data_IF_782519873512
#
_entry.id   IF_782519873512
#
_cell.length_a   1.000
_cell.length_b   1.000
_cell.length_c   1.000
_cell.angle_alpha   90.00
_cell.angle_beta   90.00
_cell.angle_gamma   90.00
#
_symmetry.space_group_name_H-M   'P 1'
#
loop_
_entity.id
_entity.type
_entity.pdbx_description
1 polymer ?
#
# COMPACT_ATOMS: atom_id res chain seq x y z
N UNK A 1 -48.66 32.89 63.71
CA UNK A 1 -48.14 33.41 62.36
C UNK A 1 -46.78 32.89 62.17
N UNK A 2 -46.98 31.65 61.08
CA UNK A 2 -45.83 31.24 61.04
C UNK A 2 -44.76 31.42 59.89
N UNK A 3 -44.01 31.90 59.37
CA UNK A 3 -43.59 32.38 58.18
C UNK A 3 -43.06 30.89 57.46
N UNK A 4 -43.11 29.93 56.68
CA UNK A 4 -42.26 29.10 55.93
C UNK A 4 -41.63 29.98 54.62
N UNK A 5 -39.99 29.71 54.78
CA UNK A 5 -39.28 30.50 53.62
C UNK A 5 -38.97 28.95 52.84
N UNK A 6 -39.13 28.87 51.95
CA UNK A 6 -38.77 28.32 50.58
C UNK A 6 -37.57 28.69 50.16
N UNK A 7 -36.63 27.58 50.70
CA UNK A 7 -34.86 27.57 49.78
C UNK A 7 -34.99 27.00 48.19
N UNK A 8 -35.27 27.69 47.29
CA UNK A 8 -34.82 27.18 46.25
C UNK A 8 -33.81 26.88 45.74
N UNK A 9 -33.49 25.51 45.70
CA UNK A 9 -31.97 24.96 45.10
C UNK A 9 -32.10 24.89 44.10
N UNK A 10 -30.90 26.00 43.32
CA UNK A 10 -30.30 25.80 41.93
C UNK A 10 -29.46 24.54 41.85
N UNK A 11 -29.67 23.89 41.20
CA UNK A 11 -29.22 23.03 40.47
C UNK A 11 -28.15 23.27 39.39
N UNK A 12 -27.01 23.48 39.20
CA UNK A 12 -26.06 23.76 38.05
C UNK A 12 -25.88 22.19 37.64
N UNK A 13 -26.08 21.98 36.33
CA UNK A 13 -25.55 21.08 35.85
C UNK A 13 -24.19 21.27 35.17
N UNK A 14 -23.22 20.65 35.34
CA UNK A 14 -21.89 20.45 34.12
C UNK A 14 -22.13 20.77 33.58
N UNK A 15 -21.92 21.59 32.78
CA UNK A 15 -22.00 21.29 30.86
C UNK A 15 -20.47 20.77 30.25
N UNK A 16 -20.97 20.02 29.98
CA UNK A 16 -19.97 19.04 29.67
C UNK A 16 -19.50 19.80 28.11
N UNK A 17 -18.49 20.04 28.19
CA UNK A 17 -17.97 20.63 26.97
C UNK A 17 -16.93 19.80 26.41
N UNK A 18 -17.85 18.72 25.45
CA UNK A 18 -16.22 18.03 24.89
C UNK A 18 -16.32 18.33 23.64
N UNK A 19 -15.38 19.08 23.47
CA UNK A 19 -14.34 19.77 22.49
C UNK A 19 -13.57 18.94 22.67
N UNK A 20 -13.59 17.63 21.81
CA UNK A 20 -12.34 16.33 21.59
C UNK A 20 -11.84 17.47 20.55
N UNK A 21 -10.51 18.37 20.96
CA UNK A 21 -9.78 18.96 19.58
C UNK A 21 -9.31 17.42 19.27
N UNK A 22 -10.03 16.59 17.81
CA UNK A 22 -9.08 16.16 17.13
C UNK A 22 -8.17 16.87 16.60
N UNK A 23 -6.78 16.45 16.93
CA UNK A 23 -5.53 16.94 16.74
C UNK A 23 -5.79 16.25 14.98
N UNK A 24 -5.97 16.71 14.02
CA UNK A 24 -5.92 16.31 12.48
C UNK A 24 -4.70 16.12 12.34
N UNK A 25 -3.72 15.25 12.72
CA UNK A 25 -2.48 14.75 12.19
C UNK A 25 -2.56 15.19 11.02
N UNK A 26 -2.19 16.15 9.84
CA UNK A 26 -1.81 16.23 8.60
C UNK A 26 -1.22 15.18 7.71
N UNK A 27 -1.57 14.55 6.76
CA UNK A 27 -0.30 13.95 6.31
C UNK A 27 -0.13 15.00 5.56
N UNK A 28 1.44 14.85 5.17
CA UNK A 28 2.30 15.38 4.42
C UNK A 28 2.60 14.81 3.26
N UNK A 29 2.02 15.31 2.05
CA UNK A 29 2.65 14.57 0.58
C UNK A 29 4.05 14.42 0.61
N UNK A 30 4.56 13.25 0.34
CA UNK A 30 5.92 13.25 0.26
C UNK A 30 6.50 13.79 -1.27
N UNK A 31 5.76 13.85 -2.17
CA UNK A 31 6.01 15.14 -3.57
C UNK A 31 6.00 16.00 -3.79
N UNK A 32 7.17 17.28 -3.72
CA UNK A 32 7.41 18.08 -3.76
C UNK A 32 6.82 18.93 -5.00
N UNK A 33 6.51 18.20 -6.09
CA UNK A 33 6.22 18.73 -7.22
C UNK A 33 4.38 17.18 -7.26
N UNK A 34 3.32 17.84 -7.74
CA UNK A 34 1.88 17.71 -7.51
C UNK A 34 2.56 16.35 -8.84
N UNK A 35 1.86 15.35 -9.15
CA UNK A 35 1.53 14.44 -10.27
C UNK A 35 0.21 13.44 -9.98
N UNK A 36 -0.10 13.09 -11.65
CA UNK A 36 -1.29 11.87 -11.25
C UNK A 36 -1.05 10.97 -12.62
N UNK A 37 -1.96 9.80 -12.20
CA UNK A 37 -1.45 8.64 -13.15
C UNK A 37 -1.59 9.23 -14.56
N UNK A 38 -2.77 9.78 -14.99
CA UNK A 38 -3.18 10.41 -16.34
C UNK A 38 -1.91 11.08 -16.96
N UNK A 39 -0.81 11.75 -16.26
CA UNK A 39 0.37 12.36 -16.63
C UNK A 39 1.05 11.52 -16.80
N UNK A 40 1.31 10.10 -16.84
CA UNK A 40 2.38 8.80 -16.53
C UNK A 40 3.29 9.52 -18.09
N UNK A 41 3.03 9.90 -19.26
CA UNK A 41 3.69 9.51 -20.11
C UNK A 41 4.78 10.54 -19.76
N UNK A 42 4.75 12.05 -18.91
CA UNK A 42 4.92 13.37 -19.07
C UNK A 42 5.52 13.58 -17.43
N UNK A 43 5.62 12.66 -16.70
CA UNK A 43 6.02 12.71 -15.29
C UNK A 43 7.69 13.54 -15.27
N UNK A 44 8.79 13.30 -16.62
CA UNK A 44 9.43 13.49 -16.35
C UNK A 44 10.03 14.97 -16.48
N UNK A 45 8.66 15.72 -17.35
CA UNK A 45 8.39 17.04 -17.20
C UNK A 45 7.79 18.36 -16.82
N UNK A 46 7.19 17.22 -15.55
CA UNK A 46 7.13 17.99 -14.39
C UNK A 46 7.95 18.47 -13.20
N UNK A 47 9.13 17.62 -13.29
CA UNK A 47 10.36 17.77 -11.98
C UNK A 47 11.76 17.31 -12.63
N UNK A 48 12.75 18.18 -12.88
CA UNK A 48 13.77 17.42 -12.74
C UNK A 48 14.30 16.33 -11.58
N UNK A 49 13.75 15.66 -11.04
CA UNK A 49 13.84 14.94 -10.14
C UNK A 49 13.41 13.77 -10.29
N UNK A 50 12.25 13.87 -11.46
CA UNK A 50 11.00 12.78 -12.20
C UNK A 50 12.05 12.43 -13.48
N UNK A 51 13.36 12.75 -13.57
CA UNK A 51 14.02 11.95 -15.10
C UNK A 51 13.95 11.04 -15.54
N UNK A 52 14.17 10.24 -14.37
CA UNK A 52 14.12 8.55 -14.61
C UNK A 52 12.93 7.72 -15.04
N UNK A 53 11.81 8.30 -14.45
CA UNK A 53 10.42 8.19 -14.64
C UNK A 53 9.96 8.12 -16.49
N UNK A 54 10.94 8.25 -17.33
CA UNK A 54 11.22 8.49 -18.73
C UNK A 54 12.80 8.20 -19.34
N UNK A 55 13.69 8.53 -18.67
CA UNK A 55 14.80 7.79 -19.11
C UNK A 55 15.58 6.58 -18.64
N UNK A 56 14.73 5.86 -17.33
CA UNK A 56 15.40 4.51 -16.88
C UNK A 56 15.02 4.09 -18.01
N UNK A 57 15.56 3.11 -17.65
CA UNK A 57 15.77 1.52 -18.57
C UNK A 57 15.16 0.17 -17.59
N UNK A 58 15.48 0.42 -16.35
CA UNK A 58 14.73 -0.70 -15.51
C UNK A 58 13.79 -0.50 -15.17
N UNK A 59 12.53 -0.09 -15.98
CA UNK A 59 11.20 0.78 -15.20
C UNK A 59 9.91 -0.46 -14.51
N UNK A 60 9.08 -0.20 -13.73
CA UNK A 60 8.22 -1.01 -13.79
C UNK A 60 7.06 0.18 -13.63
N UNK A 61 6.09 -0.55 -13.93
CA UNK A 61 5.59 -2.19 -13.83
C UNK A 61 5.67 -2.74 -15.01
N UNK A 62 5.96 -4.08 -15.03
CA UNK A 62 6.11 -4.71 -16.43
C UNK A 62 4.81 -5.46 -16.68
N UNK A 63 5.01 -6.31 -18.16
CA UNK A 63 4.42 -7.48 -18.28
C UNK A 63 5.25 -8.46 -18.70
N UNK A 64 4.86 -9.58 -17.47
CA UNK A 64 5.48 -11.30 -17.78
C UNK A 64 5.03 -11.69 -18.78
N UNK A 65 5.71 -11.63 -19.58
CA UNK A 65 5.38 -12.64 -21.06
C UNK A 65 5.90 -14.09 -21.27
N UNK A 66 7.72 -13.49 -20.54
CA UNK A 66 8.26 -14.57 -21.20
C UNK A 66 9.19 -15.10 -19.73
N UNK A 67 9.80 -16.56 -18.94
CA UNK A 67 10.08 -16.45 -17.82
C UNK A 67 11.44 -17.27 -17.78
N UNK A 68 12.23 -17.46 -17.24
CA UNK A 68 13.44 -18.30 -17.03
C UNK A 68 13.49 -19.14 -15.72
N UNK A 69 12.86 -20.55 -15.29
CA UNK A 69 13.03 -20.70 -15.06
C UNK A 69 14.25 -21.07 -14.00
N UNK A 70 14.26 -20.49 -12.51
CA UNK A 70 15.56 -20.68 -12.28
C UNK A 70 15.62 -21.33 -10.75
N UNK A 71 16.27 -21.92 -9.72
CA UNK A 71 16.87 -22.53 -8.40
C UNK A 71 16.43 -21.03 -7.65
N UNK A 72 15.73 -20.21 -7.09
CA UNK A 72 15.59 -19.08 -6.34
C UNK A 72 15.44 -19.42 -5.00
N UNK A 73 15.73 -18.58 -3.77
CA UNK A 73 15.60 -18.96 -2.93
C UNK A 73 13.82 -18.73 -2.46
N UNK A 74 13.43 -19.52 -1.24
CA UNK A 74 11.85 -19.50 -1.58
C UNK A 74 11.81 -17.88 0.10
N UNK A 75 10.46 -17.63 -0.13
CA UNK A 75 10.16 -16.00 0.24
C UNK A 75 9.26 -16.64 1.27
N UNK A 76 10.63 -15.76 2.84
CA UNK A 76 9.79 -16.04 3.57
C UNK A 76 9.40 -14.74 4.43
N UNK A 77 7.72 -15.13 4.84
CA UNK A 77 7.34 -13.42 5.57
C UNK A 77 7.41 -13.84 6.77
N UNK A 78 8.03 -13.25 7.78
CA UNK A 78 7.99 -12.74 9.36
C UNK A 78 7.27 -12.06 9.23
N UNK A 79 5.74 -11.60 9.02
CA UNK A 79 4.92 -10.81 9.37
C UNK A 79 4.25 -10.89 10.95
N UNK A 80 4.31 -9.91 11.68
CA UNK A 80 3.73 -9.90 12.96
C UNK A 80 2.35 -8.94 13.16
N UNK A 81 1.59 -9.48 13.59
CA UNK A 81 0.36 -8.45 14.16
C UNK A 81 0.59 -6.89 14.89
N UNK A 82 0.54 -5.79 14.47
CA UNK A 82 0.40 -4.57 15.07
C UNK A 82 -1.04 -3.61 15.20
N UNK A 83 -0.59 -2.55 15.68
CA UNK A 83 -1.83 -2.10 15.78
C UNK A 83 -1.65 -1.03 14.31
N UNK A 84 -3.31 -0.65 13.83
CA UNK A 84 -3.01 -0.28 12.96
C UNK A 84 -3.18 0.96 12.75
N UNK A 85 -2.19 2.39 13.25
CA UNK A 85 -2.48 4.07 13.64
C UNK A 85 -3.35 4.68 12.01
N UNK A 86 -3.00 4.54 11.35
CA UNK A 86 -3.76 5.19 10.67
C UNK A 86 -3.82 4.43 8.81
N UNK A 87 -5.08 4.98 7.83
CA UNK A 87 -5.04 4.14 6.88
C UNK A 87 -5.26 6.15 6.18
N UNK A 88 -4.03 5.92 5.30
CA UNK A 88 -3.72 7.73 4.63
C UNK A 88 -4.30 7.04 3.15
N UNK A 89 -5.03 8.18 2.78
CA UNK A 89 -5.68 8.39 0.96
C UNK A 89 -4.46 9.82 0.85
N UNK A 90 -3.68 9.45 0.27
CA UNK A 90 -2.15 9.91 -0.76
C UNK A 90 -2.85 10.89 -1.39
N UNK A 91 -3.65 10.81 -2.11
CA UNK A 91 -4.04 11.13 -3.19
C UNK A 91 -3.38 10.53 -4.42
N UNK A 92 -3.26 9.43 -4.38
CA UNK A 92 -2.32 8.16 -5.32
C UNK A 92 -3.50 7.24 -5.04
N UNK A 93 -3.53 6.51 -3.84
CA UNK A 93 -3.62 5.18 -3.34
C UNK A 93 -3.71 5.35 -1.99
N UNK A 94 -4.62 4.18 -1.48
CA UNK A 94 -4.78 3.70 -0.10
C UNK A 94 -3.36 3.34 0.08
N UNK A 95 -3.11 3.59 1.69
CA UNK A 95 -1.68 3.60 1.94
C UNK A 95 -1.69 3.51 3.48
N UNK A 96 -0.66 2.10 3.94
CA UNK A 96 -0.58 1.91 5.39
C UNK A 96 0.73 2.32 5.64
N UNK A 97 1.40 2.79 6.35
CA UNK A 97 2.84 3.14 6.72
C UNK A 97 3.12 2.06 8.11
N UNK A 98 4.11 2.01 8.20
CA UNK A 98 4.95 0.57 9.09
C UNK A 98 6.21 1.80 9.79
N UNK A 99 6.43 3.07 9.45
CA UNK A 99 7.77 3.71 9.98
C UNK A 99 8.03 3.94 11.41
N UNK A 100 7.06 4.55 12.47
CA UNK A 100 6.92 3.96 13.89
C UNK A 100 6.94 2.92 14.48
N UNK A 101 7.26 1.83 13.71
CA UNK A 101 7.81 0.68 14.77
C UNK A 101 8.62 -0.23 13.70
N UNK A 102 9.83 0.76 14.23
CA UNK A 102 11.59 0.27 14.29
C UNK A 102 11.74 -1.15 14.44
N UNK A 103 11.10 -1.80 15.49
CA UNK A 103 10.87 -2.92 16.15
C UNK A 103 9.72 -4.14 15.58
N UNK A 104 8.76 -3.39 14.39
CA UNK A 104 7.42 -3.94 14.65
C UNK A 104 7.54 -5.36 14.12
N UNK A 105 8.94 -6.35 13.70
CA UNK A 105 8.85 -7.68 13.25
C UNK A 105 8.10 -8.14 12.18
N UNK A 106 8.38 -6.85 10.92
CA UNK A 106 7.66 -7.70 10.09
C UNK A 106 8.74 -7.24 8.77
N UNK A 107 8.65 -8.71 8.61
CA UNK A 107 10.56 -8.73 7.30
C UNK A 107 10.17 -9.36 6.53
N UNK A 108 10.34 -9.44 4.75
CA UNK A 108 10.54 -10.26 3.86
C UNK A 108 11.71 -10.65 4.47
N UNK A 109 12.10 -12.42 4.26
CA UNK A 109 13.55 -12.66 4.47
C UNK A 109 13.64 -13.43 2.64
N UNK A 110 14.41 -12.72 1.88
CA UNK A 110 14.91 -13.39 0.27
C UNK A 110 16.45 -14.22 1.00
N UNK A 111 16.48 -15.75 0.86
CA UNK A 111 18.10 -16.74 1.01
C UNK A 111 18.62 -15.50 2.35
N UNK A 112 19.51 -15.17 2.22
CA UNK A 112 20.34 -14.43 3.17
C UNK A 112 20.05 -12.67 3.77
N UNK A 113 19.37 -11.98 2.24
CA UNK A 113 18.76 -10.97 2.91
C UNK A 113 17.51 -11.40 3.66
N UNK A 114 17.35 -9.55 4.30
CA UNK A 114 16.40 -9.36 5.50
C UNK A 114 15.90 -7.82 4.77
N UNK A 115 14.78 -8.00 5.21
CA UNK A 115 13.79 -6.57 4.11
C UNK A 115 12.75 -6.18 5.39
N UNK A 116 13.03 -5.54 6.08
CA UNK A 116 11.57 -4.96 7.20
C UNK A 116 10.59 -4.28 5.79
N UNK A 117 9.37 -4.49 6.53
CA UNK A 117 8.29 -3.71 5.79
C UNK A 117 8.17 -2.33 6.01
N UNK A 118 8.19 -1.39 5.44
CA UNK A 118 7.98 -0.14 5.21
C UNK A 118 6.80 0.19 5.22
N UNK A 119 6.04 -0.09 4.49
CA UNK A 119 4.37 0.09 3.88
C UNK A 119 3.67 -0.62 3.38
N UNK A 120 2.92 -0.92 2.83
CA UNK A 120 1.85 -0.89 2.03
C UNK A 120 0.54 -0.42 1.22
N UNK A 121 0.58 -0.52 -0.22
CA UNK A 121 -0.78 0.04 -0.87
C UNK A 121 -1.70 -0.60 -1.94
N UNK A 122 -2.32 -0.40 -2.58
CA UNK A 122 -3.48 -0.79 -3.48
C UNK A 122 -3.22 0.09 -4.89
N UNK A 123 -3.31 -0.81 -6.12
CA UNK A 123 -3.69 -0.21 -7.55
C UNK A 123 -5.25 -0.78 -7.95
N UNK A 124 -5.16 -0.23 -8.75
CA UNK A 124 -6.29 -1.04 -9.66
C UNK A 124 -6.88 0.28 -11.01
N UNK A 125 -6.75 -1.10 -11.87
CA UNK A 125 -6.39 -2.73 -12.09
C UNK A 125 -5.11 -3.41 -11.42
N UNK A 126 -4.07 -3.93 -11.84
CA UNK A 126 -3.07 -4.52 -10.85
C UNK A 126 -2.37 -3.22 -12.44
N UNK A 127 -1.04 -3.13 -11.28
CA UNK A 127 0.27 -2.94 -12.38
C UNK A 127 0.82 -3.67 -13.39
N UNK A 128 1.01 -4.58 -12.53
CA UNK A 128 1.81 -5.59 -12.85
C UNK A 128 0.38 -6.67 -14.00
N UNK A 129 1.19 -7.00 -15.40
CA UNK A 129 0.36 -8.04 -16.14
C UNK A 129 0.85 -9.14 -16.25
N UNK A 130 0.45 -9.98 -16.45
CA UNK A 130 0.62 -11.98 -16.55
C UNK A 130 -0.03 -12.24 -18.13
N UNK A 131 0.82 -12.23 -19.03
CA UNK A 131 0.61 -12.19 -20.72
C UNK A 131 -0.66 -11.32 -21.16
N UNK A 132 -0.16 -10.51 -21.19
CA UNK A 132 -1.37 -9.04 -21.47
C UNK A 132 -2.53 -8.43 -20.92
N UNK A 133 -2.53 -9.28 -19.66
CA UNK A 133 -3.66 -9.14 -18.80
C UNK A 133 -3.74 -8.46 -16.82
N UNK A 134 -3.97 -7.59 -16.90
CA UNK A 134 -4.16 -7.48 -15.66
C UNK A 134 -5.09 -8.01 -14.83
N UNK A 135 -4.68 -8.14 -13.51
CA UNK A 135 -5.77 -8.69 -12.08
C UNK A 135 -6.69 -7.50 -12.14
N UNK A 136 -7.77 -7.87 -11.25
CA UNK A 136 -8.72 -6.34 -10.52
C UNK A 136 -7.66 -5.62 -10.06
N UNK A 137 -7.02 -5.93 -8.70
CA UNK A 137 -5.90 -5.06 -7.92
C UNK A 137 -5.22 -5.65 -7.92
N UNK A 138 -3.83 -5.18 -7.14
CA UNK A 138 -3.00 -5.63 -7.00
C UNK A 138 -2.71 -4.69 -5.36
N UNK A 139 -2.03 -5.41 -4.50
CA UNK A 139 -1.11 -5.26 -2.99
C UNK A 139 -0.25 -5.44 -3.54
N UNK A 140 0.96 -3.88 -3.37
CA UNK A 140 2.75 -3.90 -3.23
C UNK A 140 2.36 -3.25 -1.77
N UNK A 141 3.60 -4.61 -1.06
CA UNK A 141 4.22 -4.70 0.12
C UNK A 141 5.68 -4.31 0.08
N UNK A 142 5.92 -3.23 0.74
CA UNK A 142 7.45 -2.05 -0.28
C UNK A 142 8.28 -2.35 1.27
N UNK A 143 9.31 -3.18 1.19
CA UNK A 143 10.74 -3.43 2.27
C UNK A 143 11.66 -2.38 2.00
N UNK A 144 12.65 -2.46 2.90
CA UNK A 144 13.69 -1.77 2.97
C UNK A 144 15.33 -2.56 3.47
N UNK A 145 16.28 -2.92 2.94
CA UNK A 145 16.99 -3.90 4.19
C UNK A 145 17.84 -2.78 4.77
N UNK A 146 18.60 -2.83 5.75
CA UNK A 146 19.59 -2.22 6.66
C UNK A 146 20.01 -1.33 5.58
N UNK A 147 20.61 -1.86 4.12
CA UNK A 147 21.99 -1.46 3.75
C UNK A 147 21.25 -0.54 2.65
N UNK A 148 19.76 -0.04 2.82
CA UNK A 148 18.74 0.47 1.81
C UNK A 148 18.66 0.00 0.58
N UNK A 149 18.78 -1.00 0.40
CA UNK A 149 18.03 -2.02 -0.90
C UNK A 149 16.46 -2.41 -0.78
N UNK A 150 16.10 -2.07 -1.92
CA UNK A 150 14.41 -2.03 -2.06
C UNK A 150 13.68 -2.77 -2.70
N UNK A 151 13.12 -3.97 -1.86
CA UNK A 151 11.96 -5.04 -2.28
C UNK A 151 10.51 -4.49 -2.43
N UNK A 152 9.67 -4.83 -3.35
CA UNK A 152 8.66 -4.66 -3.43
C UNK A 152 7.82 -6.12 -3.84
N UNK A 153 6.74 -6.62 -2.90
CA UNK A 153 6.10 -7.65 -3.33
C UNK A 153 4.83 -7.38 -3.85
N UNK A 154 4.34 -7.93 -5.21
CA UNK A 154 3.44 -7.82 -5.54
C UNK A 154 2.27 -8.80 -5.52
N UNK A 155 1.58 -8.57 -4.68
CA UNK A 155 0.12 -9.66 -4.41
C UNK A 155 -0.75 -9.15 -5.53
N UNK A 156 -1.18 -10.05 -6.77
CA UNK A 156 -2.38 -9.92 -7.57
C UNK A 156 -3.48 -9.95 -6.80
N UNK A 157 -4.51 -9.52 -6.92
CA UNK A 157 -5.86 -9.15 -6.45
C UNK A 157 -7.16 -9.82 -7.35
N UNK A 158 -8.20 -10.58 -7.12
CA UNK A 158 -8.86 -10.80 -7.79
C UNK A 158 -10.14 -11.17 -7.67
N UNK A 159 -11.30 -10.48 -8.28
CA UNK A 159 -13.36 -11.03 -7.34
C UNK A 159 -13.02 -12.27 -7.31
N UNK A 160 -13.91 -12.51 -6.23
CA UNK A 160 -13.90 -13.96 -5.40
C UNK A 160 -14.04 -13.39 -3.98
N UNK A 161 -14.23 -14.36 -3.04
CA UNK A 161 -14.54 -14.35 -1.33
C UNK A 161 -14.06 -13.15 -0.92
N UNK A 162 -14.60 -12.42 -0.07
CA UNK A 162 -14.27 -11.50 0.51
C UNK A 162 -13.07 -11.86 1.80
N UNK A 163 -12.29 -10.72 2.12
CA UNK A 163 -11.23 -10.60 2.69
C UNK A 163 -11.06 -9.66 4.08
N UNK A 164 -10.95 -10.43 4.81
CA UNK A 164 -11.33 -9.31 6.33
C UNK A 164 -10.49 -8.37 6.60
N UNK A 165 -9.36 -8.80 6.12
CA UNK A 165 -8.26 -7.34 6.32
C UNK A 165 -8.05 -6.62 5.83
N UNK A 166 -8.77 -6.95 4.55
CA UNK A 166 -9.11 -5.51 3.65
C UNK A 166 -10.40 -5.18 3.88
N UNK A 167 -11.48 -5.87 4.45
CA UNK A 167 -12.70 -4.97 4.78
C UNK A 167 -12.54 -4.18 5.96
N UNK A 168 -11.53 -4.33 6.83
CA UNK A 168 -10.86 -3.75 8.04
C UNK A 168 -10.31 -2.22 7.65
N UNK A 169 -9.38 -2.06 6.42
CA UNK A 169 -8.82 -0.93 6.51
C UNK A 169 -9.65 -0.37 5.11
N UNK A 170 -10.89 -0.96 4.43
CA UNK A 170 -12.17 -0.27 4.11
C UNK A 170 -12.95 0.75 4.69
N UNK A 171 -13.27 0.29 5.86
CA UNK A 171 -14.16 0.84 7.01
C UNK A 171 -12.96 1.84 7.29
N UNK A 172 -12.07 2.22 7.36
CA UNK A 172 -11.27 3.19 7.87
C UNK A 172 -10.46 3.96 5.94
N UNK A 173 -11.18 4.14 5.44
CA UNK A 173 -10.24 4.90 4.15
C UNK A 173 -10.53 6.35 4.05
N UNK A 174 -10.14 7.66 3.85
CA UNK A 174 -10.31 8.30 4.12
C UNK A 174 -10.92 8.55 2.77
N UNK A 175 -12.60 9.40 2.59
CA UNK A 175 -12.55 9.60 1.43
C UNK A 175 -11.91 10.65 0.36
N UNK A 176 -11.35 11.50 1.29
CA UNK A 176 -10.38 12.76 0.59
C UNK A 176 -8.64 12.55 0.85
N UNK A 177 -8.26 13.19 0.40
CA UNK A 177 -6.61 13.00 0.65
C UNK A 177 -6.87 12.87 1.67
N UNK A 178 -5.75 12.59 2.85
CA UNK A 178 -5.39 12.77 4.27
C UNK A 178 -5.12 11.78 5.18
N UNK A 179 -5.12 11.82 6.37
CA UNK A 179 -4.69 10.35 7.06
C UNK A 179 -6.43 9.77 7.95
N UNK A 180 -6.56 8.72 8.12
CA UNK A 180 -8.09 8.55 8.86
C UNK A 180 -7.01 7.66 10.30
N UNK A 181 -7.19 7.98 11.25
CA UNK A 181 -6.47 7.49 12.98
C UNK A 181 -7.82 6.09 13.28
N UNK A 182 -6.86 5.12 13.09
CA UNK A 182 -7.61 3.94 14.03
C UNK A 182 -7.19 3.72 15.20
N UNK A 183 -7.99 3.26 15.82
CA UNK A 183 -7.55 2.71 17.18
C UNK A 183 -8.60 1.35 17.48
N UNK A 184 -7.21 0.30 18.38
CA UNK A 184 -8.04 -0.67 18.67
C UNK A 184 -8.43 -1.99 17.62
N UNK A 185 -7.57 -1.70 16.15
CA UNK A 185 -7.58 -2.79 15.61
C UNK A 185 -5.96 -3.19 15.47
N UNK A 186 -5.58 -4.36 15.82
CA UNK A 186 -4.88 -5.11 15.22
C UNK A 186 -4.34 -5.61 13.51
N UNK A 187 -3.60 -4.99 13.19
CA UNK A 187 -3.59 -6.13 11.78
C UNK A 187 -2.39 -6.64 11.40
N UNK A 188 -2.52 -7.88 10.70
CA UNK A 188 -1.39 -8.59 10.10
C UNK A 188 -1.50 -8.82 8.81
N UNK A 189 -0.27 -8.10 7.96
CA UNK A 189 0.10 -8.10 6.53
C UNK A 189 -0.30 -9.79 6.11
N UNK A 190 0.17 -10.92 7.01
CA UNK A 190 0.10 -11.91 6.57
C UNK A 190 -1.14 -12.47 5.96
N UNK A 191 -2.09 -12.34 6.26
CA UNK A 191 -3.46 -12.06 6.17
C UNK A 191 -3.77 -11.85 4.54
N UNK A 192 -3.33 -10.91 3.70
CA UNK A 192 -3.65 -11.01 2.94
C UNK A 192 -2.18 -11.40 1.90
N UNK A 193 -1.69 -12.03 2.40
CA UNK A 193 -0.62 -13.02 1.46
C UNK A 193 -1.19 -14.51 0.79
N UNK A 194 -1.05 -15.33 -0.40
CA UNK A 194 -1.85 -16.13 -0.85
C UNK A 194 -0.71 -17.52 0.00
N UNK A 195 -1.08 -18.95 0.24
CA UNK A 195 -0.51 -20.02 1.13
C UNK A 195 0.74 -20.58 0.13
N UNK A 196 0.25 -20.02 -1.15
CA UNK A 196 1.56 -20.47 -1.69
C UNK A 196 2.58 -18.92 -2.43
N UNK A 197 3.90 -19.34 -2.03
CA UNK A 197 4.66 -17.93 -2.23
C UNK A 197 5.13 -18.10 -3.65
N UNK A 198 5.17 -19.21 -4.27
CA UNK A 198 6.25 -19.08 -6.01
C UNK A 198 5.78 -17.48 -6.56
N UNK A 199 7.05 -17.40 -7.04
CA UNK A 199 6.76 -15.94 -7.43
C UNK A 199 7.48 -15.71 -8.69
N UNK A 200 7.38 -14.53 -9.45
CA UNK A 200 8.56 -14.30 -10.74
C UNK A 200 9.20 -12.82 -10.27
N UNK A 201 10.38 -13.15 -10.67
CA UNK A 201 11.29 -11.58 -10.03
C UNK A 201 12.12 -11.26 -11.21
N UNK A 202 12.13 -9.88 -10.90
CA UNK A 202 12.51 -8.68 -11.84
C UNK A 202 13.47 -7.85 -11.08
N UNK A 203 14.63 -7.32 -11.61
CA UNK A 203 14.87 -5.75 -10.97
C UNK A 203 14.26 -4.48 -12.12
N UNK A 204 13.39 -3.57 -11.21
CA UNK A 204 12.68 -2.59 -11.42
C UNK A 204 12.89 -1.58 -10.87
N UNK A 205 12.11 -0.27 -10.95
CA UNK A 205 11.70 0.54 -10.25
C UNK A 205 10.59 1.14 -8.89
N UNK A 206 10.28 2.01 -8.80
CA UNK A 206 9.10 2.52 -8.31
C UNK A 206 8.22 2.75 -9.31
N UNK A 207 7.10 2.91 -8.99
CA UNK A 207 5.82 2.85 -10.07
C UNK A 207 5.45 3.52 -10.21
N UNK A 208 5.78 4.99 -9.13
CA UNK A 208 5.40 6.26 -9.02
C UNK A 208 6.68 7.39 -8.93
N UNK A 209 6.44 8.69 -9.70
CA UNK A 209 7.31 9.52 -9.43
C UNK A 209 8.67 9.30 -7.99
N UNK A 210 9.46 9.50 -7.73
CA UNK A 210 10.64 9.85 -9.28
C UNK A 210 11.00 8.75 -9.70
N UNK A 211 10.45 7.78 -9.66
CA UNK A 211 10.58 6.33 -10.54
C UNK A 211 12.13 5.81 -10.59
N UNK A 212 12.62 5.44 -9.45
CA UNK A 212 13.62 5.37 -8.93
C UNK A 212 14.17 3.99 -9.05
N UNK A 213 15.59 3.84 -9.91
CA UNK A 213 15.34 2.48 -10.27
C UNK A 213 16.50 1.40 -8.89
N UNK A 214 16.12 -0.01 -9.20
CA UNK A 214 16.68 -0.69 -8.28
C UNK A 214 16.17 -1.41 -6.85
N UNK A 215 14.58 -1.37 -7.54
CA UNK A 215 13.57 -2.22 -7.21
C UNK A 215 13.97 -3.47 -7.04
N UNK A 216 14.08 -4.60 -6.49
CA UNK A 216 13.75 -5.98 -6.39
C UNK A 216 11.97 -6.31 -6.61
N UNK A 217 11.67 -6.81 -7.29
CA UNK A 217 10.22 -6.71 -7.87
C UNK A 217 10.26 -8.25 -7.32
N UNK A 218 9.02 -8.61 -6.76
CA UNK A 218 9.24 -10.03 -6.42
C UNK A 218 7.09 -10.54 -6.65
N UNK A 219 6.59 -10.75 -8.13
CA UNK A 219 5.45 -11.26 -8.29
C UNK A 219 4.64 -12.53 -7.92
N UNK A 220 3.73 -12.18 -6.65
CA UNK A 220 3.28 -13.79 -6.67
C UNK A 220 2.47 -14.33 -7.77
N UNK A 221 2.64 -15.63 -7.87
CA UNK A 221 1.96 -16.55 -9.13
C UNK A 221 0.50 -16.66 -8.31
N UNK A 222 0.36 -16.82 -7.22
CA UNK A 222 -1.20 -17.17 -6.94
C UNK A 222 -1.47 -16.09 -6.33
N UNK A 223 -3.32 -15.43 -7.06
CA UNK A 223 -3.72 -14.32 -6.43
C UNK A 223 -4.50 -14.55 -5.41
N UNK A 224 -4.69 -13.23 -4.88
CA UNK A 224 -5.60 -13.80 -3.67
C UNK A 224 -7.20 -13.20 -3.58
N UNK A 225 -8.08 -13.81 -3.16
CA UNK A 225 -9.90 -13.37 -3.61
C UNK A 225 -9.63 -11.87 -2.74
N UNK A 226 -10.63 -11.59 -3.03
CA UNK A 226 -11.13 -9.75 -2.59
C UNK A 226 -12.59 -10.14 -2.97
N UNK A 227 -13.74 -9.31 -2.65
CA UNK A 227 -15.05 -9.43 -3.01
C UNK A 227 -15.15 -7.99 -4.17
N UNK A 228 -16.09 -8.13 -4.82
CA UNK A 228 -17.09 -7.18 -5.96
C UNK A 228 -16.97 -5.78 -5.21
N UNK A 229 -17.46 -6.22 -3.75
CA UNK A 229 -17.81 -5.05 -3.32
C UNK A 229 -16.73 -4.17 -2.89
N UNK A 230 -15.53 -5.18 -2.26
CA UNK A 230 -14.70 -4.66 -2.43
C UNK A 230 -13.55 -3.72 -3.07
N UNK A 231 -13.16 -4.28 -4.37
CA UNK A 231 -12.95 -3.48 -5.44
C UNK A 231 -13.52 -2.59 -5.60
N UNK A 232 -14.81 -2.55 -5.75
CA UNK A 232 -15.90 -1.93 -6.36
C UNK A 232 -15.66 -0.36 -5.08
N UNK A 233 -15.95 -0.35 -3.65
CA UNK A 233 -15.88 0.55 -3.00
C UNK A 233 -13.75 1.38 -2.72
N UNK A 234 -13.14 0.51 -2.99
CA UNK A 234 -11.63 1.18 -3.56
C UNK A 234 -11.89 1.99 -4.97
N UNK A 235 -12.29 1.84 -6.19
CA UNK A 235 -12.83 2.24 -7.29
C UNK A 235 -13.58 3.42 -7.11
N UNK A 236 -14.22 3.73 -6.14
CA UNK A 236 -15.16 5.00 -6.07
C UNK A 236 -14.17 5.67 -5.68
N UNK A 237 -12.95 6.11 -5.20
CA UNK A 237 -11.68 6.66 -5.00
C UNK A 237 -10.92 6.89 -5.79
N UNK A 238 -10.73 5.31 -6.32
CA UNK A 238 -9.49 5.38 -7.44
C UNK A 238 -9.58 4.19 -8.62
N UNK A 239 -10.49 5.05 -9.66
CA UNK A 239 -10.75 3.96 -10.41
C UNK A 239 -9.96 3.61 -11.42
N UNK A 240 -8.77 3.73 -11.76
CA UNK A 240 -7.56 3.75 -12.69
C UNK A 240 -6.55 4.53 -11.74
N UNK A 241 -5.65 4.05 -10.65
CA UNK A 241 -4.31 4.67 -10.42
C UNK A 241 -3.32 3.64 -11.05
N UNK A 242 -2.66 3.85 -11.70
CA UNK A 242 -1.85 2.63 -12.58
C UNK A 242 -0.93 3.53 -13.35
N UNK A 243 0.86 2.72 -13.56
CA UNK A 243 1.46 3.61 -14.71
C UNK A 243 1.53 2.66 -15.81
N UNK A 244 1.32 3.25 -16.59
CA UNK A 244 1.67 2.28 -18.40
C UNK A 244 2.44 0.85 -17.52
N UNK A 245 2.64 -0.26 -18.71
CA UNK A 245 3.30 -0.93 -18.64
C UNK A 245 4.56 -0.51 -19.07
N UNK A 246 6.36 -0.67 -18.70
CA UNK A 246 7.23 -0.65 -19.02
C UNK A 246 7.63 -1.78 -19.70
N UNK A 247 8.79 -1.20 -21.12
CA UNK A 247 9.70 -2.09 -21.59
C UNK A 247 10.82 -2.75 -20.86
N UNK A 248 10.95 -4.15 -20.91
CA UNK A 248 11.75 -4.69 -20.72
C UNK A 248 13.13 -4.32 -20.53
N UNK A 249 13.35 -3.77 -21.99
CA UNK A 249 14.84 -3.50 -22.38
C UNK A 249 16.04 -4.25 -21.98
N UNK A 250 15.39 -5.38 -22.52
CA UNK A 250 16.42 -7.06 -22.67
C UNK A 250 16.35 -7.49 -20.83
N UNK A 251 15.83 -7.08 -19.84
CA UNK A 251 15.90 -7.89 -18.94
C UNK A 251 15.40 -9.15 -18.61
N UNK A 252 15.95 -10.12 -17.81
CA UNK A 252 15.17 -11.27 -17.87
C UNK A 252 14.10 -11.62 -16.35
N UNK A 253 13.31 -12.18 -16.21
CA UNK A 253 11.91 -12.05 -15.90
C UNK A 253 12.96 -13.49 -14.96
N UNK A 254 13.06 -13.52 -14.01
CA UNK A 254 12.93 -14.89 -13.50
C UNK A 254 11.71 -16.02 -12.53
N UNK A 255 11.40 -17.24 -12.73
CA UNK A 255 10.03 -17.63 -12.37
C UNK A 255 11.09 -19.17 -11.35
N UNK A 256 10.34 -18.54 -9.90
CA UNK A 256 10.71 -19.71 -8.72
C UNK A 256 9.64 -21.26 -9.42
N UNK A 257 10.43 -22.64 -8.95
CA UNK A 257 10.24 -23.70 -9.12
C UNK A 257 9.04 -24.18 -8.33
#
# INVERSE_FOLDING_TARGET
MICSSLLLATILLPTINSAQNAEHDHYVSPWKTPWTYEQAAHWSELDPDYAACNAGKQQSPIDIQQTEKSPLPALRFEYTSAPLKYVINNGHTIRVDYHDAPQSGSFLIVGDQRYQLTQFHFHRPSEEYLHGKPSDMVLHLMHKSAEGKVAGVAVLLKSGAANATVQQLWEHMPATEGQQAVSGVDLNPAAMLPRATGYYTYTGSQTAPPCSEGVTWFVLKTPVEISAAQITAFATLYPHDVRPVQPLNGRVVKESQ
#
